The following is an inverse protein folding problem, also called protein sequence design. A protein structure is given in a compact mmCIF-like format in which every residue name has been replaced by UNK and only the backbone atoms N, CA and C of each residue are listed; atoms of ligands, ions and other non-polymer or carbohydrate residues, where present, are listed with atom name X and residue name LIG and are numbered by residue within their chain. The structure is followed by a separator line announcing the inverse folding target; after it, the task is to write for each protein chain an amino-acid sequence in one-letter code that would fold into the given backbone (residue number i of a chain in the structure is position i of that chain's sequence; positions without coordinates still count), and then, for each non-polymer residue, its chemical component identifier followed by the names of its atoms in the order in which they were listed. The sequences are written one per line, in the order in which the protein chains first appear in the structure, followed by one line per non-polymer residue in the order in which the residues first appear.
data_IF_077907424242
#
_entry.id   IF_077907424242
#
_cell.length_a   1.000
_cell.length_b   1.000
_cell.length_c   1.000
_cell.angle_alpha   90.00
_cell.angle_beta   90.00
_cell.angle_gamma   90.00
#
_symmetry.space_group_name_H-M   'P 1'
#
loop_
_entity.id
_entity.type
_entity.pdbx_description
1 polymer ?
#
# COMPACT_ATOMS: atom_id res chain seq x y z
N UNK A 1 -5.66 5.13 26.73
CA UNK A 1 -5.28 4.50 25.59
C UNK A 1 -3.85 4.17 24.78
N UNK A 2 -3.13 2.99 24.80
CA UNK A 2 -1.32 3.43 24.55
C UNK A 2 -1.42 3.01 22.82
N UNK A 3 -0.85 2.84 22.21
CA UNK A 3 -0.86 2.77 20.82
C UNK A 3 1.00 2.14 20.88
N UNK A 4 1.10 0.78 20.41
CA UNK A 4 2.20 1.03 19.76
C UNK A 4 2.93 0.95 18.57
N UNK A 5 3.84 1.62 18.44
CA UNK A 5 4.90 2.13 17.51
C UNK A 5 6.06 1.38 16.81
N UNK A 6 5.86 0.46 15.60
CA UNK A 6 7.29 -0.59 15.55
C UNK A 6 7.54 0.10 14.09
N UNK A 7 9.03 0.22 13.94
CA UNK A 7 9.59 0.45 13.01
C UNK A 7 9.92 -0.90 12.32
N UNK A 8 9.77 -1.01 11.26
CA UNK A 8 9.74 -2.42 10.22
C UNK A 8 10.60 -2.02 8.93
N UNK A 9 11.25 -3.39 8.28
CA UNK A 9 12.37 -2.97 7.26
C UNK A 9 10.88 -2.21 5.83
N UNK A 10 12.02 -2.14 4.95
CA UNK A 10 11.53 -1.14 3.66
C UNK A 10 12.22 -1.57 2.26
N UNK A 11 11.84 -1.97 1.74
CA UNK A 11 13.34 -2.10 -0.03
C UNK A 11 12.97 -0.86 -0.97
N UNK A 12 13.75 0.44 -0.43
CA UNK A 12 14.12 1.39 -0.65
C UNK A 12 14.98 2.27 -0.54
N UNK A 13 15.24 3.33 -0.95
CA UNK A 13 16.66 4.54 -0.93
C UNK A 13 16.22 5.88 -0.07
N UNK A 14 16.78 6.19 0.79
CA UNK A 14 17.38 7.81 0.97
C UNK A 14 17.74 8.83 -0.01
N UNK A 15 17.64 9.58 0.08
CA UNK A 15 18.39 11.19 -0.30
C UNK A 15 17.33 12.00 -1.46
N UNK A 16 18.22 13.18 -1.31
CA UNK A 16 17.12 14.19 -2.11
C UNK A 16 18.44 15.37 -3.20
N UNK A 17 19.76 14.72 -2.41
CA UNK A 17 20.73 15.38 -3.52
C UNK A 17 21.78 14.00 -4.00
N UNK A 18 22.82 13.96 -4.71
CA UNK A 18 23.52 12.79 -5.38
C UNK A 18 24.39 12.72 -4.26
N UNK A 19 25.26 13.67 -2.92
CA UNK A 19 25.76 13.95 -2.19
C UNK A 19 25.10 13.11 -0.70
N UNK A 20 24.06 13.40 -0.48
CA UNK A 20 22.86 12.72 0.40
C UNK A 20 22.07 11.22 0.20
N UNK A 21 22.61 10.84 -0.58
CA UNK A 21 22.11 9.36 -0.96
C UNK A 21 22.49 8.85 0.08
N UNK A 22 21.55 7.06 0.65
CA UNK A 22 21.86 6.71 1.58
C UNK A 22 21.74 7.41 3.07
N UNK A 23 22.24 8.60 3.29
CA UNK A 23 22.62 8.77 4.51
C UNK A 23 21.58 8.78 5.84
N UNK A 24 20.37 8.27 5.38
CA UNK A 24 19.27 8.68 6.56
C UNK A 24 18.36 6.90 6.01
N UNK A 25 18.14 6.50 6.75
CA UNK A 25 17.27 5.52 6.69
C UNK A 25 15.68 5.56 6.32
N UNK A 26 14.98 4.57 5.75
CA UNK A 26 13.34 4.55 5.51
C UNK A 26 13.08 3.15 5.99
N UNK A 27 11.90 3.01 6.07
CA UNK A 27 10.91 1.95 6.53
C UNK A 27 9.47 2.13 6.69
N UNK A 28 9.06 1.17 6.93
CA UNK A 28 7.63 1.24 7.06
C UNK A 28 7.15 0.97 8.36
N UNK A 29 6.21 1.29 9.12
CA UNK A 29 5.24 0.92 10.39
C UNK A 29 4.09 0.03 10.53
N UNK A 30 4.49 -0.92 11.87
CA UNK A 30 3.23 -1.38 12.10
C UNK A 30 2.70 -0.41 13.71
N UNK A 31 1.27 -0.40 13.42
CA UNK A 31 0.96 0.83 14.43
C UNK A 31 -0.41 -0.55 15.37
N UNK A 32 0.06 -0.59 16.61
CA UNK A 32 -1.02 -1.16 16.92
C UNK A 32 -1.96 -0.50 18.07
N UNK A 33 -2.88 -0.61 18.41
CA UNK A 33 -3.88 -0.27 19.08
C UNK A 33 -4.38 -1.33 20.13
N UNK A 34 -5.42 -1.27 21.25
CA UNK A 34 -6.17 -2.23 21.94
C UNK A 34 -6.73 -3.13 21.29
N UNK A 35 -7.35 -2.98 20.23
CA UNK A 35 -8.47 -3.66 19.54
C UNK A 35 -8.06 -3.69 17.71
N UNK A 36 -6.80 -2.59 17.49
CA UNK A 36 -6.78 -2.07 15.83
C UNK A 36 -5.59 -2.68 15.53
N UNK A 37 -4.92 -3.57 14.72
CA UNK A 37 -3.36 -3.63 13.93
C UNK A 37 -3.53 -3.23 12.43
N UNK A 38 -2.72 -2.31 12.05
CA UNK A 38 -2.23 -1.36 10.68
C UNK A 38 -1.28 -1.52 10.45
N UNK A 39 -0.89 -1.41 9.13
CA UNK A 39 0.61 -1.37 8.87
C UNK A 39 0.20 -0.44 7.08
N UNK A 40 1.42 -0.19 7.66
CA UNK A 40 1.93 1.40 6.27
C UNK A 40 3.55 1.00 6.16
N UNK A 41 2.97 0.83 4.49
CA UNK A 41 4.64 0.03 3.99
C UNK A 41 5.50 1.32 3.49
N UNK A 42 4.57 2.75 3.53
CA UNK A 42 5.84 3.77 3.11
C UNK A 42 6.21 3.29 1.52
N UNK A 43 7.01 3.78 0.98
CA UNK A 43 7.46 3.35 -0.12
C UNK A 43 8.62 2.17 -0.21
N UNK A 44 8.03 0.90 -0.97
CA UNK A 44 8.84 -0.08 -1.03
C UNK A 44 8.57 -1.08 -2.22
N UNK A 45 9.97 -1.39 -2.84
CA UNK A 45 9.85 -2.27 -3.51
C UNK A 45 9.63 -3.80 -2.68
N UNK A 46 8.89 -4.63 -3.54
CA UNK A 46 8.55 -5.88 -3.26
C UNK A 46 9.66 -6.87 -2.69
N UNK A 47 9.62 -7.72 -1.35
CA UNK A 47 10.42 -8.46 -0.82
C UNK A 47 10.15 -9.08 0.25
N UNK A 48 10.75 -10.16 0.33
CA UNK A 48 10.50 -10.96 1.81
C UNK A 48 10.14 -10.67 3.09
N UNK A 49 10.75 -9.39 3.29
CA UNK A 49 10.11 -8.61 4.99
C UNK A 49 8.64 -8.40 4.98
N UNK A 50 8.11 -8.43 3.95
CA UNK A 50 6.80 -8.51 3.66
C UNK A 50 6.20 -9.43 4.60
N UNK A 51 6.55 -10.71 4.40
CA UNK A 51 6.26 -12.57 4.97
C UNK A 51 6.96 -12.08 6.46
N UNK A 52 8.10 -11.89 6.28
CA UNK A 52 8.38 -11.29 8.11
C UNK A 52 8.09 -11.08 8.75
N UNK A 53 7.27 -9.63 8.41
CA UNK A 53 6.78 -8.83 9.09
C UNK A 53 5.15 -9.28 9.37
N UNK A 54 4.98 -10.05 8.70
CA UNK A 54 3.52 -10.53 8.58
C UNK A 54 3.38 -11.96 9.27
N UNK A 55 4.54 -12.52 9.59
CA UNK A 55 4.56 -13.77 10.48
C UNK A 55 5.07 -13.71 11.77
N UNK A 56 5.26 -12.21 11.95
CA UNK A 56 6.06 -11.83 13.76
C UNK A 56 5.16 -11.14 14.32
N UNK A 57 4.56 -9.96 13.31
CA UNK A 57 3.58 -8.86 13.87
C UNK A 57 2.39 -8.53 13.17
N UNK A 58 2.13 -9.57 12.24
CA UNK A 58 0.51 -9.91 11.85
C UNK A 58 -0.42 -10.63 12.85
N UNK A 59 -1.75 -10.81 12.12
CA UNK A 59 -2.00 -10.15 11.07
C UNK A 59 -2.71 -8.81 11.53
N UNK A 60 -3.15 -7.75 10.29
CA UNK A 60 -3.23 -6.47 10.16
C UNK A 60 -4.69 -6.48 9.92
N UNK A 61 -5.42 -5.51 10.00
CA UNK A 61 -6.75 -5.20 10.07
C UNK A 61 -6.70 -4.69 9.32
N UNK A 62 -6.08 -4.03 8.55
CA UNK A 62 -5.90 -2.99 7.05
C UNK A 62 -4.35 -2.75 7.38
N UNK A 63 -4.11 -2.99 5.74
CA UNK A 63 -2.51 -2.35 5.03
C UNK A 63 -2.85 -1.17 4.27
N UNK A 64 -1.73 -0.39 4.25
CA UNK A 64 -1.96 1.06 3.29
C UNK A 64 -0.61 0.44 2.74
N UNK A 65 -0.70 0.05 1.41
CA UNK A 65 0.20 -0.61 1.17
C UNK A 65 0.47 0.11 -0.67
N UNK A 66 1.46 1.16 -0.52
CA UNK A 66 2.36 1.44 -2.16
C UNK A 66 1.66 0.99 -3.40
N UNK A 67 1.67 1.12 -4.07
CA UNK A 67 0.60 0.38 -5.53
C UNK A 67 0.95 1.48 -6.66
N UNK A 68 1.76 2.52 -6.45
CA UNK A 68 2.20 3.28 -7.96
C UNK A 68 3.44 3.41 -7.87
N UNK A 69 4.04 4.26 -9.12
CA UNK A 69 4.99 4.56 -9.60
C UNK A 69 6.49 3.56 -9.67
N UNK A 70 5.67 1.87 -10.23
CA UNK A 70 6.36 1.03 -10.61
C UNK A 70 6.85 0.97 -11.98
N UNK A 71 7.74 0.79 -12.12
CA UNK A 71 8.43 0.33 -13.88
C UNK A 71 10.00 -0.61 -13.90
N UNK A 72 9.27 -1.44 -15.06
CA UNK A 72 10.65 -1.70 -15.17
C UNK A 72 12.13 -1.47 -15.09
N UNK A 73 12.26 -0.56 -15.44
CA UNK A 73 13.58 0.36 -14.66
C UNK A 73 14.32 0.38 -13.22
N UNK A 74 13.69 0.37 -12.42
CA UNK A 74 13.36 0.43 -11.15
C UNK A 74 12.73 -0.45 -10.46
N UNK A 75 12.99 -1.93 -10.59
CA UNK A 75 11.68 -2.97 -10.49
C UNK A 75 11.34 -3.44 -8.89
N UNK A 76 12.73 -3.05 -7.89
CA UNK A 76 13.08 -2.73 -6.72
C UNK A 76 12.76 -1.43 -5.86
N UNK A 77 12.24 -0.70 -6.46
CA UNK A 77 11.98 0.32 -5.68
C UNK A 77 10.30 0.58 -5.67
N UNK A 78 9.47 0.12 -6.56
CA UNK A 78 8.13 0.35 -6.23
C UNK A 78 7.30 -0.88 -6.88
N UNK A 79 6.34 -1.35 -5.84
CA UNK A 79 5.46 -2.74 -6.02
C UNK A 79 4.75 -2.57 -7.91
N UNK A 80 4.62 -3.61 -8.42
CA UNK A 80 4.06 -3.62 -9.35
C UNK A 80 2.75 -4.10 -8.78
N UNK A 81 1.49 -3.97 -9.86
CA UNK A 81 0.21 -4.33 -8.72
C UNK A 81 0.31 -5.56 -8.38
N UNK A 82 0.65 -6.83 -8.99
CA UNK A 82 0.21 -8.27 -8.68
C UNK A 82 1.45 -8.49 -7.48
N UNK A 83 2.77 -7.91 -7.15
CA UNK A 83 3.47 -7.47 -5.84
C UNK A 83 2.53 -6.66 -5.21
N UNK A 84 2.17 -6.09 -5.10
CA UNK A 84 1.30 -5.10 -4.12
C UNK A 84 0.16 -6.18 -3.59
N UNK A 85 -0.52 -6.82 -4.33
CA UNK A 85 -1.32 -7.95 -3.56
C UNK A 85 -0.52 -8.95 -3.08
N UNK A 86 0.72 -9.58 -3.58
CA UNK A 86 1.06 -10.37 -2.67
C UNK A 86 2.03 -9.91 -1.64
N UNK A 87 1.58 -8.90 -1.77
CA UNK A 87 2.70 -8.44 0.06
C UNK A 87 1.36 -7.97 0.82
N UNK A 88 0.12 -7.75 0.44
CA UNK A 88 -0.86 -7.94 1.49
C UNK A 88 -1.61 -9.20 1.82
N UNK A 89 -0.85 -10.73 1.15
CA UNK A 89 -1.34 -11.93 1.26
C UNK A 89 -0.07 -12.03 2.53
N UNK A 90 1.36 -11.78 2.14
CA UNK A 90 2.27 -12.31 3.03
C UNK A 90 2.27 -11.33 4.41
N UNK A 91 1.60 -10.11 4.54
CA UNK A 91 1.61 -9.48 5.68
C UNK A 91 0.10 -9.70 6.86
N UNK A 92 -0.38 -10.89 5.97
CA UNK A 92 -1.97 -11.38 6.37
C UNK A 92 -2.52 -9.97 6.54
N UNK A 93 -2.86 -9.17 5.89
CA UNK A 93 -3.98 -8.23 5.67
C UNK A 93 -5.13 -8.65 5.35
N UNK A 94 -6.80 -8.54 6.29
CA UNK A 94 -7.74 -9.03 5.97
C UNK A 94 -8.41 -7.42 5.11
N UNK A 95 -7.75 -6.59 5.09
CA UNK A 95 -7.85 -5.22 3.98
C UNK A 95 -6.77 -4.49 3.66
N UNK A 96 -6.98 -3.89 2.45
CA UNK A 96 -5.82 -3.35 1.35
C UNK A 96 -6.12 -2.00 1.02
N UNK A 97 -5.52 -0.92 1.25
CA UNK A 97 -6.16 0.39 0.79
C UNK A 97 -4.33 0.79 -0.12
N UNK A 98 -4.58 0.70 -1.32
CA UNK A 98 -3.36 1.55 -2.39
C UNK A 98 -2.93 2.46 -2.09
N UNK A 99 -1.96 3.15 -1.36
CA UNK A 99 -1.40 4.26 -1.31
C UNK A 99 -0.67 4.30 -2.11
N UNK A 100 0.19 5.79 -2.02
CA UNK A 100 1.22 6.63 -3.62
C UNK A 100 0.67 6.48 -5.20
N UNK A 101 -0.26 6.51 -5.40
CA UNK A 101 -1.19 6.63 -6.71
C UNK A 101 -1.73 7.86 -7.13
N UNK A 102 -2.39 8.11 -8.42
CA UNK A 102 -3.31 9.01 -8.64
C UNK A 102 -3.09 10.80 -8.53
N UNK A 103 -1.49 10.72 -7.83
CA UNK A 103 -1.22 12.57 -7.89
C UNK A 103 -0.29 12.66 -8.30
N UNK A 104 0.55 11.77 -8.81
CA UNK A 104 2.15 12.28 -9.34
C UNK A 104 2.48 11.18 -11.14
N UNK A 105 2.17 11.82 -12.07
CA UNK A 105 2.92 10.86 -13.41
C UNK A 105 4.42 10.91 -13.35
N UNK A 106 5.64 9.66 -12.20
CA UNK A 106 5.88 9.71 -12.39
C UNK A 106 6.93 8.48 -13.16
N UNK A 107 6.05 7.56 -13.12
CA UNK A 107 5.98 6.25 -13.65
C UNK A 107 5.23 5.96 -15.34
N UNK A 108 5.53 5.58 -16.30
CA UNK A 108 4.59 5.50 -17.54
C UNK A 108 3.12 5.26 -17.73
N UNK A 109 2.51 4.47 -16.56
CA UNK A 109 1.38 3.48 -16.22
C UNK A 109 0.33 4.81 -16.33
N UNK A 110 -0.51 4.43 -16.65
CA UNK A 110 -2.13 5.41 -16.10
C UNK A 110 -2.69 5.26 -15.28
N UNK A 111 -2.43 6.21 -14.30
CA UNK A 111 -2.60 6.79 -12.94
C UNK A 111 -3.54 6.27 -12.24
N UNK A 112 -5.19 5.37 -12.83
CA UNK A 112 -5.89 4.32 -12.26
C UNK A 112 -5.41 2.93 -12.50
N UNK A 113 -4.33 2.83 -13.27
CA UNK A 113 -3.73 1.29 -13.57
C UNK A 113 -3.45 0.68 -12.24
N UNK A 114 -3.11 1.23 -11.44
CA UNK A 114 -2.78 0.80 -9.72
C UNK A 114 -4.13 0.22 -9.12
N UNK A 115 -4.85 0.88 -9.08
CA UNK A 115 -6.45 0.90 -8.25
C UNK A 115 -7.26 -0.39 -9.20
N UNK A 116 -7.32 -0.14 -10.11
CA UNK A 116 -8.09 -1.17 -10.96
C UNK A 116 -7.33 -2.97 -11.17
N UNK A 117 -6.11 -2.81 -11.43
CA UNK A 117 -5.71 -3.96 -11.20
C UNK A 117 -5.31 -4.65 -9.95
N UNK A 118 -5.17 -3.96 -8.50
CA UNK A 118 -4.96 -4.34 -7.48
C UNK A 118 -6.70 -4.71 -6.95
N UNK A 119 -7.35 -4.62 -7.79
CA UNK A 119 -9.22 -4.87 -7.59
C UNK A 119 -9.19 -5.97 -8.45
N UNK A 120 -8.88 -6.44 -9.36
CA UNK A 120 -8.86 -7.33 -10.29
C UNK A 120 -8.22 -8.42 -9.79
N UNK A 121 -7.08 -8.23 -9.13
CA UNK A 121 -6.04 -9.17 -8.13
C UNK A 121 -6.97 -9.53 -7.21
N UNK A 122 -7.56 -9.08 -6.49
CA UNK A 122 -8.31 -9.18 -4.83
C UNK A 122 -9.78 -9.83 -5.41
N UNK A 123 -10.64 -10.18 -6.71
CA UNK A 123 -11.51 -10.54 -7.08
C UNK A 123 -11.57 -12.17 -7.19
N UNK A 124 -10.40 -12.67 -6.82
CA UNK A 124 -10.18 -14.25 -6.70
C UNK A 124 -9.82 -14.75 -5.57
N UNK A 125 -9.93 -14.00 -4.31
CA UNK A 125 -9.32 -13.90 -2.63
C UNK A 125 -10.23 -13.63 -1.61
N UNK A 126 -9.74 -13.65 -0.32
CA UNK A 126 -10.55 -13.04 0.85
C UNK A 126 -10.45 -11.43 1.56
N UNK A 127 -9.08 -11.00 0.18
CA UNK A 127 -8.83 -9.89 1.14
C UNK A 127 -9.77 -8.75 0.19
N UNK A 128 -10.17 -7.64 1.25
CA UNK A 128 -11.29 -6.47 0.99
C UNK A 128 -9.82 -5.25 0.30
N UNK A 129 -10.22 -4.65 -0.92
CA UNK A 129 -9.69 -3.61 -1.52
C UNK A 129 -10.31 -2.22 -0.95
N UNK A 130 -9.93 -1.43 -0.21
CA UNK A 130 -10.44 -0.33 -0.09
C UNK A 130 -9.81 1.20 -0.78
N UNK A 131 -10.72 1.35 -1.16
CA UNK A 131 -10.37 3.01 -2.16
C UNK A 131 -11.41 4.06 -2.31
N UNK A 132 -11.02 4.35 -0.88
CA UNK A 132 -12.67 6.04 -0.16
C UNK A 132 -12.17 7.05 -1.71
N UNK A 133 -12.98 7.81 -1.80
CA UNK A 133 -13.15 8.81 -2.73
C UNK A 133 -12.10 9.61 -1.62
N UNK A 134 -11.29 11.45 -2.20
CA UNK A 134 -10.46 11.95 -1.24
C UNK A 134 -11.46 12.07 -0.05
N UNK A 135 -10.87 12.26 1.19
CA UNK A 135 -12.07 12.86 2.43
C UNK A 135 -13.00 12.06 2.71
N UNK A 136 -13.47 11.06 2.02
CA UNK A 136 -14.51 10.09 2.61
C UNK A 136 -14.58 9.66 3.90
N UNK A 137 -14.75 9.29 4.48
CA UNK A 137 -14.78 8.77 5.96
C UNK A 137 -15.02 6.89 5.80
N UNK A 138 -13.50 6.25 6.40
CA UNK A 138 -13.64 5.02 6.27
C UNK A 138 -13.56 4.59 7.40
N UNK A 139 -14.51 3.30 7.82
CA UNK A 139 -14.75 2.82 9.21
C UNK A 139 -14.15 1.19 9.00
N UNK A 140 -12.96 0.58 9.92
CA UNK A 140 -12.72 -0.53 10.13
C UNK A 140 -13.80 -1.51 10.22
N UNK A 141 -14.30 -1.15 11.66
CA UNK A 141 -15.52 -1.98 12.15
C UNK A 141 -16.86 -2.20 11.41
N UNK A 142 -16.79 -1.32 9.86
CA UNK A 142 -18.32 -1.83 9.37
C UNK A 142 -17.71 -1.75 7.67
N UNK A 143 -16.17 -2.58 7.87
CA UNK A 143 -15.44 -2.98 6.40
C UNK A 143 -17.08 -4.00 5.70
N UNK A 144 -17.46 -3.98 5.30
CA UNK A 144 -18.68 -4.97 4.54
C UNK A 144 -18.19 -4.77 3.08
N UNK A 145 -18.21 -6.00 2.53
CA UNK A 145 -17.77 -5.99 0.91
C UNK A 145 -18.59 -5.06 0.45
N UNK A 146 -18.54 -3.58 0.82
CA UNK A 146 -19.23 -2.93 -0.29
C UNK A 146 -18.38 -2.96 -1.62
N UNK A 147 -19.21 -2.88 -2.38
CA UNK A 147 -19.20 -2.99 -4.15
C UNK A 147 -18.22 -1.64 -3.81
N UNK A 148 -17.31 -1.79 -4.31
CA UNK A 148 -15.84 -0.41 -4.80
C UNK A 148 -16.80 0.55 -5.71
N UNK A 149 -16.98 1.47 -5.28
CA UNK A 149 -17.00 2.75 -6.17
C UNK A 149 -16.29 3.46 -6.63
N UNK A 150 -15.82 2.45 -7.98
CA UNK A 150 -14.63 3.33 -8.76
C UNK A 150 -14.83 4.87 -8.95
N UNK A 151 -15.01 5.57 -7.90
CA UNK A 151 -14.77 7.31 -7.91
C UNK A 151 -13.96 7.73 -9.47
N UNK A 152 -13.06 6.95 -9.24
CA UNK A 152 -12.05 7.02 -10.34
C UNK A 152 -11.98 7.83 -11.74
N UNK A 153 -13.20 6.56 -11.91
CA UNK A 153 -13.36 6.61 -13.71
C UNK A 153 -14.22 7.77 -13.72
N UNK A 154 -14.70 8.47 -12.63
CA UNK A 154 -15.57 9.83 -12.83
C UNK A 154 -14.98 11.10 -13.52
N UNK A 155 -13.46 10.99 -13.00
CA UNK A 155 -12.75 11.95 -12.96
C UNK A 155 -12.35 11.48 -14.91
N UNK A 156 -12.74 13.28 -15.31
CA UNK A 156 -12.34 12.93 -16.53
C UNK A 156 -10.71 14.00 -16.72
N UNK A 157 -9.88 13.36 -17.02
CA UNK A 157 -8.68 14.19 -17.54
C UNK A 157 -9.05 15.46 -17.94
N UNK A 158 -8.26 16.09 -17.47
CA UNK A 158 -7.63 17.68 -17.82
C UNK A 158 -7.62 17.73 -19.20
N UNK A 159 -8.29 18.37 -20.39
CA UNK A 159 -7.89 18.34 -21.87
C UNK A 159 -6.45 19.02 -21.91
#
# INVERSE_FOLDING_TARGET
ASVNLTLTPAQHFSGRALADRFHTLWGSWVIKGSSEAIFFSGDSGYAPHFKEIGEQLGPFDIAFLEAGQYNKRWPDVHMFPDQTYQAAKDIRAKAVMPIHWGAFSLAMHPWQEPAEQLISNAEKDTIQVIIPEIGQRTRLDSLTVTTLDPWWTRIQEPK
#
